data_IF_738396142956
#
_entry.id   IF_738396142956
#
_cell.length_a   1.000
_cell.length_b   1.000
_cell.length_c   1.000
_cell.angle_alpha   90.00
_cell.angle_beta   90.00
_cell.angle_gamma   90.00
#
_symmetry.space_group_name_H-M   'P 1'
#
loop_
_entity.id
_entity.type
_entity.pdbx_description
1 polymer ?
#
# COMPACT_ATOMS: atom_id res chain seq x y z
N UNK A 1 6.97 4.48 -6.52
CA UNK A 1 6.83 5.03 -5.29
C UNK A 1 5.93 6.10 -5.84
N UNK A 2 5.18 6.29 -4.66
CA UNK A 2 4.17 7.24 -4.48
C UNK A 2 4.31 7.91 -3.18
N UNK A 3 3.35 9.05 -2.72
CA UNK A 3 3.87 9.66 -1.26
C UNK A 3 2.17 10.45 -0.74
N UNK A 4 1.93 10.08 0.71
CA UNK A 4 1.09 11.01 0.84
C UNK A 4 1.38 11.80 2.26
N UNK A 5 0.87 13.03 2.55
CA UNK A 5 1.02 13.68 3.47
C UNK A 5 -0.40 13.11 5.24
N UNK A 6 -0.27 12.52 6.02
CA UNK A 6 -0.63 12.41 7.01
C UNK A 6 -0.33 12.80 8.10
N UNK A 7 -1.50 12.55 9.44
CA UNK A 7 -1.26 13.42 10.27
C UNK A 7 -1.32 12.05 11.42
N UNK A 8 -0.44 11.94 12.79
CA UNK A 8 -0.94 11.44 13.95
C UNK A 8 -2.16 10.90 14.26
N UNK A 9 -2.48 9.72 14.30
CA UNK A 9 -4.15 9.72 15.06
C UNK A 9 -4.83 9.40 13.33
N UNK A 10 -4.65 9.71 12.67
CA UNK A 10 -5.30 9.48 11.17
C UNK A 10 -5.42 8.46 10.55
N UNK A 11 -6.44 7.65 10.62
CA UNK A 11 -6.56 6.48 9.64
C UNK A 11 -6.90 6.68 8.28
N UNK A 12 -6.25 5.63 7.96
CA UNK A 12 -6.05 5.88 6.35
C UNK A 12 -6.11 4.27 5.69
N UNK A 13 -6.70 4.39 4.42
CA UNK A 13 -7.19 3.40 3.85
C UNK A 13 -6.78 3.34 2.65
N UNK A 14 -6.17 2.26 2.42
CA UNK A 14 -5.09 2.07 0.71
C UNK A 14 -5.34 1.30 0.09
N UNK A 15 -6.01 1.07 -0.73
CA UNK A 15 -6.24 0.19 -1.78
C UNK A 15 -5.43 0.15 -3.42
N UNK A 16 -4.71 -1.38 -3.62
CA UNK A 16 -3.97 -1.42 -4.45
C UNK A 16 -4.77 -2.22 -5.16
N UNK A 17 -5.15 -1.99 -6.96
CA UNK A 17 -6.02 -3.27 -7.11
C UNK A 17 -5.29 -3.54 -8.91
N UNK A 18 -5.54 -4.93 -9.35
CA UNK A 18 -4.56 -4.61 -10.82
C UNK A 18 -5.59 -6.54 -11.14
N UNK A 19 -5.55 -6.59 -12.43
CA UNK A 19 -5.98 -7.47 -13.45
C UNK A 19 -5.20 -8.00 -13.78
N UNK A 20 -3.67 -7.31 -13.72
CA UNK A 20 -2.73 -7.99 -14.81
C UNK A 20 -2.01 -8.98 -13.87
N UNK A 21 -1.34 -8.36 -12.61
CA UNK A 21 -0.27 -9.34 -11.78
C UNK A 21 -1.11 -8.98 -10.16
N UNK A 22 -0.40 -10.22 -9.33
CA UNK A 22 -0.66 -10.64 -8.02
C UNK A 22 0.44 -8.75 -7.43
N UNK A 23 -1.19 -8.32 -6.65
CA UNK A 23 -0.24 -7.16 -6.39
C UNK A 23 0.61 -7.36 -4.71
N UNK A 24 1.26 -6.38 -4.45
CA UNK A 24 2.05 -6.30 -3.29
C UNK A 24 2.42 -4.54 -2.74
N UNK A 25 1.66 -4.16 -2.18
CA UNK A 25 1.42 -3.10 -0.81
C UNK A 25 2.40 -2.88 0.37
N UNK A 26 3.08 -1.52 0.16
CA UNK A 26 4.46 -1.54 1.45
C UNK A 26 4.35 -0.11 1.99
N UNK A 27 4.00 0.50 3.05
CA UNK A 27 3.78 1.88 3.32
C UNK A 27 5.01 1.60 4.59
N UNK A 28 5.65 3.18 3.83
CA UNK A 28 7.10 3.72 5.41
C UNK A 28 6.45 4.92 5.83
N UNK A 29 7.01 5.12 6.84
CA UNK A 29 6.88 6.16 7.90
C UNK A 29 7.61 7.37 7.22
N UNK A 30 7.45 8.53 7.62
CA UNK A 30 8.34 9.41 7.60
C UNK A 30 9.67 8.85 7.77
N UNK A 31 10.16 8.23 8.71
CA UNK A 31 11.53 7.88 9.16
C UNK A 31 12.03 7.08 8.11
N UNK A 32 11.45 6.49 6.89
CA UNK A 32 11.56 5.44 6.11
C UNK A 32 11.89 3.80 6.82
N UNK A 33 10.85 3.81 7.85
CA UNK A 33 10.12 2.51 8.62
C UNK A 33 9.49 1.96 8.06
N UNK A 34 9.38 0.70 7.67
CA UNK A 34 8.34 0.13 7.32
C UNK A 34 6.70 -0.12 8.18
N UNK A 35 5.30 0.01 7.70
CA UNK A 35 4.90 0.66 8.61
C UNK A 35 3.76 -0.40 8.48
N UNK A 36 3.55 -1.23 7.59
CA UNK A 36 2.65 -2.28 7.25
C UNK A 36 2.46 -2.47 5.58
N UNK A 37 2.70 -4.01 5.42
CA UNK A 37 2.04 -4.62 4.24
C UNK A 37 1.67 -5.31 3.83
N UNK A 38 0.97 -5.15 2.66
CA UNK A 38 -0.10 -6.55 2.18
C UNK A 38 -0.17 -7.10 0.37
N UNK A 39 -0.32 -8.18 0.59
CA UNK A 39 -0.83 -8.55 -0.85
C UNK A 39 -1.93 -9.04 -1.11
N UNK A 40 -2.42 -10.02 -0.66
CA UNK A 40 -3.98 -10.77 -0.56
C UNK A 40 -4.93 -10.35 0.34
N UNK A 41 -6.42 -9.89 -0.01
CA UNK A 41 -7.45 -9.26 0.53
C UNK A 41 -7.96 -10.67 1.09
N UNK A 42 -7.75 -11.65 0.17
CA UNK A 42 -8.31 -13.11 0.14
C UNK A 42 -7.67 -14.09 -0.41
N UNK A 43 -7.52 -15.37 -0.12
CA UNK A 43 -7.02 -16.41 -0.90
C UNK A 43 -7.80 -16.52 -2.30
N UNK A 44 -8.74 -16.09 -2.80
CA UNK A 44 -9.85 -15.78 -3.92
C UNK A 44 -9.47 -14.43 -4.61
N UNK A 45 -8.24 -13.57 -3.84
CA UNK A 45 -8.28 -12.07 -4.21
C UNK A 45 -7.01 -11.23 -3.99
N UNK A 46 -6.06 -11.78 -4.89
CA UNK A 46 -4.61 -10.53 -4.88
C UNK A 46 -4.74 -9.40 -5.16
N UNK A 47 -5.48 -8.41 -5.16
CA UNK A 47 -5.80 -7.77 -4.65
C UNK A 47 -5.33 -7.10 -2.44
N UNK A 48 -4.46 -5.86 -2.49
CA UNK A 48 -4.02 -5.42 -1.78
C UNK A 48 -5.01 -4.20 -0.46
N UNK A 49 -5.21 -4.41 0.34
CA UNK A 49 -5.74 -3.82 0.93
C UNK A 49 -5.15 -3.19 2.67
N UNK A 50 -5.10 -1.89 3.00
CA UNK A 50 -4.30 -1.97 4.31
C UNK A 50 -5.19 -0.63 5.09
N UNK A 51 -6.06 -0.83 6.00
CA UNK A 51 -6.02 -0.05 7.14
C UNK A 51 -5.37 0.45 8.24
N UNK A 52 -4.56 1.67 8.26
CA UNK A 52 -3.55 2.15 9.01
C UNK A 52 -4.12 3.08 9.52
N UNK A 53 -3.72 3.56 10.80
CA UNK A 53 -3.35 3.90 12.05
C UNK A 53 -2.32 4.85 12.13
N UNK A 54 -1.98 6.01 11.79
CA UNK A 54 -0.60 6.71 11.27
C UNK A 54 0.22 6.81 12.62
N UNK A 55 1.04 6.49 12.75
CA UNK A 55 1.49 6.60 14.37
C UNK A 55 1.81 8.31 14.79
N UNK A 56 2.57 8.79 13.50
CA UNK A 56 3.27 10.75 13.32
C UNK A 56 2.02 11.51 12.53
N UNK A 57 2.59 12.39 12.36
CA UNK A 57 2.22 13.24 11.15
C UNK A 57 3.67 13.52 10.74
N UNK A 58 3.34 13.39 9.22
CA UNK A 58 4.38 13.45 8.02
C UNK A 58 4.33 13.48 6.75
N UNK A 59 5.17 13.45 5.86
CA UNK A 59 4.85 12.54 4.46
C UNK A 59 5.55 10.84 4.83
N UNK A 60 4.79 9.93 4.03
CA UNK A 60 4.41 8.73 3.99
C UNK A 60 4.62 8.26 2.49
N UNK A 61 5.46 7.09 2.37
CA UNK A 61 5.86 6.71 1.32
C UNK A 61 5.10 5.30 1.05
N UNK A 62 4.44 5.51 -0.15
CA UNK A 62 4.02 3.73 -0.88
C UNK A 62 4.79 3.28 -2.26
N UNK A 63 5.00 2.01 -1.73
CA UNK A 63 5.68 1.16 -2.76
C UNK A 63 4.16 0.42 -3.21
N UNK A 64 4.66 0.10 -4.15
CA UNK A 64 3.34 -0.64 -5.36
C UNK A 64 4.64 -1.49 -6.10
N UNK A 65 4.30 -2.80 -5.40
CA UNK A 65 5.14 -4.05 -6.65
C UNK A 65 4.12 -5.22 -7.02
N UNK A 66 4.62 -6.10 -7.65
CA UNK A 66 4.20 -7.43 -8.01
C UNK A 66 4.70 -8.32 -6.89
N UNK A 67 3.65 -9.22 -6.20
CA UNK A 67 4.25 -9.85 -5.23
C UNK A 67 5.51 -10.90 -5.61
N UNK A 68 5.42 -11.62 -6.58
CA UNK A 68 6.61 -11.99 -7.94
C UNK A 68 7.55 -11.51 -8.72
N UNK A 69 8.52 -11.56 -8.93
CA UNK A 69 9.37 -11.38 -10.07
C UNK A 69 8.82 -10.91 -11.94
N UNK A 70 8.10 -11.67 -11.47
CA UNK A 70 7.34 -12.02 -13.10
C UNK A 70 6.26 -11.17 -13.38
N UNK A 71 5.16 -10.54 -12.42
CA UNK A 71 3.79 -9.62 -12.40
C UNK A 71 4.28 -8.06 -13.27
N UNK A 72 3.57 -7.30 -14.13
CA UNK A 72 3.97 -6.34 -14.64
C UNK A 72 2.26 -5.71 -15.34
N UNK A 73 1.95 -4.91 -15.29
CA UNK A 73 0.49 -3.98 -16.04
C UNK A 73 0.07 -3.12 -15.10
N UNK A 74 -1.05 -3.22 -16.15
CA UNK A 74 -2.06 -1.90 -14.92
C UNK A 74 -2.41 -2.36 -13.50
N UNK A 75 -2.48 -0.89 -13.02
CA UNK A 75 -3.18 -0.74 -11.03
C UNK A 75 -4.03 -0.26 -11.38
N UNK A 76 -5.08 0.23 -10.09
CA UNK A 76 -5.01 1.42 -9.33
C UNK A 76 -4.65 1.29 -7.65
N UNK A 77 -4.24 3.14 -7.93
CA UNK A 77 -3.78 3.07 -6.14
C UNK A 77 -4.63 3.75 -6.18
N UNK A 78 -5.60 3.75 -5.13
CA UNK A 78 -6.22 4.59 -4.36
C UNK A 78 -5.64 5.17 -2.74
N UNK A 79 -6.55 6.31 -2.35
CA UNK A 79 -5.74 6.42 -0.99
C UNK A 79 -6.47 7.01 -0.08
N UNK A 80 -7.92 7.05 0.75
CA UNK A 80 -8.70 7.37 1.35
C UNK A 80 -8.56 7.69 2.92
#
# INVERSE_FOLDING_TARGET
VYTFEGSTGQQVIINLESLDFDTYLAVFTPEDKLLAEHDDISQENSNSELTITLPMTGSYRIIVNSYDNTGRGNYSLIVR
#
